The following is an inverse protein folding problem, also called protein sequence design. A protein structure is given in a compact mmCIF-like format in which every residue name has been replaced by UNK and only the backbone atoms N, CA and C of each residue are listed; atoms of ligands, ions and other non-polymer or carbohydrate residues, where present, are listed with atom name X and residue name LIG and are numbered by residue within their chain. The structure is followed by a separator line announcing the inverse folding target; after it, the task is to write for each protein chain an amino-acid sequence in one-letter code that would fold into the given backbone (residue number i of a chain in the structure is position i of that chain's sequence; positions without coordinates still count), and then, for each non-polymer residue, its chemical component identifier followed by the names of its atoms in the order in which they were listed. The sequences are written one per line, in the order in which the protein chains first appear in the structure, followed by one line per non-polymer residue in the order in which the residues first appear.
data_IF_902017491390
#
_entry.id   IF_902017491390
#
_cell.length_a   1.000
_cell.length_b   1.000
_cell.length_c   1.000
_cell.angle_alpha   90.00
_cell.angle_beta   90.00
_cell.angle_gamma   90.00
#
_symmetry.space_group_name_H-M   'P 1'
#
loop_
_entity.id
_entity.type
_entity.pdbx_description
1 polymer ?
#
# COMPACT_ATOMS: atom_id res chain seq x y z
N UNK A 1 23.83 2.79 5.16
CA UNK A 1 22.81 2.05 6.08
C UNK A 1 22.37 1.12 4.85
N UNK A 2 22.42 0.04 5.26
CA UNK A 2 21.39 -1.09 4.18
C UNK A 2 19.80 -0.84 4.05
N UNK A 3 19.30 -0.17 3.41
CA UNK A 3 18.08 0.33 2.75
C UNK A 3 17.70 -1.23 3.07
N UNK A 4 16.92 -1.84 4.29
CA UNK A 4 16.08 -2.75 4.09
C UNK A 4 14.48 -2.20 4.41
N UNK A 5 14.31 -3.04 3.15
CA UNK A 5 13.13 -3.46 3.03
C UNK A 5 12.72 -4.70 2.61
N UNK A 6 11.02 -4.95 3.24
CA UNK A 6 10.61 -5.63 3.89
C UNK A 6 9.18 -6.38 2.76
N UNK A 7 9.31 -6.99 1.93
CA UNK A 7 8.29 -7.88 1.16
C UNK A 7 7.32 -8.40 1.68
N UNK A 8 6.04 -8.25 2.17
CA UNK A 8 4.94 -8.98 2.49
C UNK A 8 4.02 -9.40 1.36
N UNK A 9 3.87 -10.71 1.31
CA UNK A 9 2.98 -11.82 0.45
C UNK A 9 1.98 -12.18 0.32
N UNK A 10 0.93 -12.21 -0.70
CA UNK A 10 -0.40 -12.59 -0.84
C UNK A 10 -1.09 -12.79 0.48
N UNK A 11 -0.33 -13.62 1.10
CA UNK A 11 -1.46 -14.76 2.34
C UNK A 11 -1.26 -13.45 3.24
N UNK A 12 -0.70 -12.36 3.28
CA UNK A 12 -1.28 -11.63 4.18
C UNK A 12 -2.11 -10.57 4.56
N UNK A 13 -2.55 -10.17 2.87
CA UNK A 13 -4.00 -9.27 2.73
C UNK A 13 -5.10 -10.34 1.98
N UNK A 14 -6.27 -10.14 2.33
CA UNK A 14 -7.52 -10.79 1.81
C UNK A 14 -7.71 -10.59 0.06
N UNK A 15 -8.17 -11.14 -0.68
CA UNK A 15 -7.57 -11.80 -1.50
C UNK A 15 -9.03 -11.63 -2.64
N UNK A 16 -9.31 -10.48 -3.67
CA UNK A 16 -10.34 -10.27 -4.51
C UNK A 16 -10.83 -10.92 -5.71
N UNK A 17 -11.56 -11.40 -5.71
CA UNK A 17 -12.32 -12.47 -6.98
C UNK A 17 -13.36 -11.88 -7.90
N UNK A 18 -13.35 -11.47 -8.91
CA UNK A 18 -14.05 -10.77 -9.50
C UNK A 18 -14.78 -11.68 -10.78
N UNK A 19 -16.19 -11.70 -10.74
CA UNK A 19 -16.78 -12.72 -11.97
C UNK A 19 -16.45 -12.34 -13.31
N UNK A 20 -16.00 -10.93 -13.75
CA UNK A 20 -15.28 -10.66 -14.34
C UNK A 20 -13.87 -10.17 -14.51
N UNK A 21 -13.35 -10.05 -16.01
CA UNK A 21 -11.74 -9.63 -15.61
C UNK A 21 -11.61 -7.72 -16.02
N UNK A 22 -10.62 -8.09 -15.04
CA UNK A 22 -10.74 -6.41 -14.42
C UNK A 22 -9.55 -6.19 -14.71
N UNK A 23 -8.74 -5.91 -16.24
CA UNK A 23 -7.17 -5.47 -16.60
C UNK A 23 -7.22 -4.02 -17.01
N UNK A 24 -6.36 -3.40 -16.95
CA UNK A 24 -6.20 -2.24 -16.96
C UNK A 24 -6.92 -1.11 -15.47
N UNK A 25 -7.09 -1.57 -14.69
CA UNK A 25 -7.78 -0.59 -13.86
C UNK A 25 -7.11 0.79 -13.09
N UNK A 26 -7.62 1.92 -12.73
CA UNK A 26 -6.77 2.41 -11.83
C UNK A 26 -6.77 2.21 -10.69
N UNK A 27 -5.87 2.72 -9.86
CA UNK A 27 -5.73 2.22 -8.38
C UNK A 27 -4.99 3.86 -7.61
N UNK A 28 -5.85 3.99 -6.60
CA UNK A 28 -5.01 4.64 -5.79
C UNK A 28 -5.36 4.97 -4.08
N UNK A 29 -4.53 5.29 -3.11
CA UNK A 29 -4.91 4.93 -1.71
C UNK A 29 -4.73 5.94 -1.42
N UNK A 30 -5.45 6.25 -0.65
CA UNK A 30 -6.57 7.57 0.42
C UNK A 30 -6.20 6.97 1.99
N UNK A 31 -5.73 8.10 3.10
CA UNK A 31 -5.56 7.29 4.37
C UNK A 31 -5.69 5.28 4.03
N UNK A 32 -6.64 4.73 5.09
CA UNK A 32 -5.88 3.62 4.67
C UNK A 32 -6.83 2.27 3.75
N UNK A 33 -7.09 3.07 2.98
CA UNK A 33 -8.69 2.46 1.36
C UNK A 33 -7.59 2.57 0.44
N UNK A 34 -7.37 1.41 -0.04
CA UNK A 34 -7.17 1.36 -1.81
C UNK A 34 -8.66 1.12 -2.16
N UNK A 35 -8.29 1.89 -3.68
CA UNK A 35 -9.52 1.69 -4.23
C UNK A 35 -8.97 1.37 -5.55
N UNK A 36 -9.87 0.43 -6.09
CA UNK A 36 -9.85 0.33 -7.84
C UNK A 36 -10.95 0.84 -8.53
N UNK A 37 -10.60 1.47 -9.90
CA UNK A 37 -11.94 1.57 -10.57
C UNK A 37 -11.18 1.38 -11.97
N UNK A 38 -12.43 1.11 -12.64
CA UNK A 38 -12.57 0.88 -14.06
C UNK A 38 -11.93 -0.41 -14.33
N UNK A 39 -11.59 -0.37 -15.41
CA UNK A 39 -10.80 -1.98 -15.80
C UNK A 39 -11.51 -2.19 -17.25
N UNK A 40 -11.22 -3.29 -17.78
CA UNK A 40 -11.91 -3.93 -19.03
C UNK A 40 -12.53 -4.99 -18.12
N UNK A 41 -13.75 -5.40 -18.28
CA UNK A 41 -14.08 -6.71 -18.37
C UNK A 41 -13.78 -8.11 -19.14
N UNK A 42 -13.32 -7.85 -20.29
CA UNK A 42 -12.67 -8.56 -21.24
C UNK A 42 -11.20 -8.80 -20.94
N UNK A 43 -10.39 -9.78 -20.92
CA UNK A 43 -9.14 -9.87 -20.64
C UNK A 43 -7.91 -9.67 -22.23
N UNK A 44 -8.74 -9.83 -23.30
CA UNK A 44 -8.21 -9.50 -24.64
C UNK A 44 -8.59 -8.67 -25.15
N UNK A 45 -9.58 -7.38 -24.44
CA UNK A 45 -10.08 -6.33 -24.80
C UNK A 45 -9.37 -5.29 -23.96
N UNK A 46 -9.03 -4.19 -24.57
CA UNK A 46 -9.29 -2.47 -23.33
C UNK A 46 -10.69 -2.13 -23.78
N UNK A 47 -11.56 -2.16 -24.48
CA UNK A 47 -12.93 -1.38 -25.14
C UNK A 47 -14.43 -1.37 -24.29
N UNK A 48 -13.97 -2.61 -22.90
CA UNK A 48 -15.16 -2.23 -22.50
C UNK A 48 -14.66 -2.39 -20.87
N UNK A 49 -15.28 -0.78 -20.21
CA UNK A 49 -15.26 -0.15 -18.86
C UNK A 49 -16.22 -1.08 -18.05
N UNK A 50 -15.45 -1.47 -16.70
CA UNK A 50 -15.85 -2.15 -15.50
C UNK A 50 -16.92 -0.85 -15.13
N UNK A 51 -18.07 -0.59 -14.62
CA UNK A 51 -18.09 0.52 -13.74
C UNK A 51 -18.79 0.54 -12.51
N UNK A 52 -17.97 -1.10 -11.74
CA UNK A 52 -17.31 -1.58 -10.48
C UNK A 52 -16.26 -0.91 -9.75
N UNK A 53 -16.28 -0.51 -8.91
CA UNK A 53 -15.01 -0.20 -7.88
C UNK A 53 -15.61 -0.74 -6.69
N UNK A 54 -13.91 -1.33 -6.06
CA UNK A 54 -13.52 -2.19 -5.25
C UNK A 54 -13.05 -1.05 -4.34
N UNK A 55 -13.13 -1.54 -3.26
CA UNK A 55 -12.16 -0.32 -1.97
C UNK A 55 -11.80 -1.47 -1.23
N UNK A 56 -10.64 -1.46 -0.71
CA UNK A 56 -9.94 -2.77 0.13
C UNK A 56 -9.35 -1.71 1.31
N UNK A 57 -10.45 -2.09 2.49
CA UNK A 57 -9.78 -1.24 4.20
C UNK A 57 -8.70 -2.09 4.21
N UNK A 58 -7.56 -1.27 4.47
CA UNK A 58 -6.05 -2.22 5.05
C UNK A 58 -6.07 -2.09 6.51
N UNK A 59 -6.74 -1.81 7.08
CA UNK A 59 -6.58 -1.97 8.52
C UNK A 59 -7.47 -3.65 9.10
N UNK A 60 -9.10 -3.26 8.14
CA UNK A 60 -9.52 -4.49 8.36
C UNK A 60 -9.70 -5.69 7.28
N UNK A 61 -8.56 -5.76 6.88
CA UNK A 61 -8.02 -6.41 5.45
C UNK A 61 -9.47 -6.71 4.94
N UNK A 62 -10.19 -6.37 4.33
CA UNK A 62 -11.20 -6.75 3.62
C UNK A 62 -11.99 -5.85 2.54
N UNK A 63 -12.28 -6.67 1.65
CA UNK A 63 -13.02 -6.16 0.19
C UNK A 63 -14.67 -5.38 0.31
N UNK A 64 -14.80 -4.24 -0.22
CA UNK A 64 -16.08 -4.25 -0.11
C UNK A 64 -16.11 -3.59 -2.14
N UNK A 65 -17.53 -4.24 -2.43
CA UNK A 65 -17.56 -4.01 -4.28
C UNK A 65 -18.80 -2.74 -4.23
N UNK A 66 -18.41 -1.70 -4.89
CA UNK A 66 -19.50 -0.87 -5.03
C UNK A 66 -20.01 -1.07 -6.68
N UNK A 67 -20.69 -1.59 -6.89
CA UNK A 67 -21.37 -1.49 -8.06
C UNK A 67 -22.14 -0.29 -8.58
N UNK A 68 -21.99 0.01 -10.22
CA UNK A 68 -22.38 0.82 -10.69
C UNK A 68 -21.90 2.38 -10.63
N UNK A 69 -20.49 2.55 -9.33
CA UNK A 69 -20.50 3.53 -9.11
C UNK A 69 -19.06 4.28 -9.77
N UNK A 70 -18.72 3.75 -10.65
CA UNK A 70 -17.81 3.94 -11.71
C UNK A 70 -18.29 4.84 -13.08
N UNK A 71 -17.69 6.03 -13.32
CA UNK A 71 -18.20 6.88 -14.73
C UNK A 71 -17.56 6.43 -15.94
N UNK A 72 -17.83 5.74 -16.95
CA UNK A 72 -17.22 4.72 -17.31
C UNK A 72 -16.26 5.42 -18.48
N UNK A 73 -15.56 4.88 -19.18
CA UNK A 73 -14.49 4.96 -19.95
C UNK A 73 -13.04 5.68 -19.68
N UNK A 74 -12.68 5.90 -18.43
CA UNK A 74 -11.36 5.98 -17.65
C UNK A 74 -11.29 5.05 -17.24
N UNK A 75 -10.51 4.03 -17.95
CA UNK A 75 -9.56 3.07 -17.84
C UNK A 75 -8.20 3.56 -18.05
N UNK A 76 -6.95 3.51 -17.52
CA UNK A 76 -5.00 3.49 -17.48
C UNK A 76 -5.23 5.31 -17.45
N UNK A 77 -6.15 5.76 -16.49
CA UNK A 77 -6.35 6.88 -16.01
C UNK A 77 -4.40 7.27 -15.46
N UNK A 78 -4.21 8.47 -15.33
CA UNK A 78 -2.91 8.81 -14.54
C UNK A 78 -3.69 9.55 -13.25
N UNK A 79 -2.91 9.32 -12.26
CA UNK A 79 -4.44 8.76 -10.65
C UNK A 79 -3.31 9.55 -9.59
N UNK A 80 -3.76 10.90 -9.19
CA UNK A 80 -3.68 10.91 -7.77
C UNK A 80 -4.46 11.49 -6.87
N UNK A 81 -3.82 11.79 -5.31
CA UNK A 81 -5.13 11.78 -4.53
C UNK A 81 -4.12 13.21 -3.51
N UNK A 82 -5.19 14.14 -3.77
CA UNK A 82 -4.78 15.53 -2.65
C UNK A 82 -5.72 16.10 -2.22
N UNK A 83 -5.81 16.50 -0.77
CA UNK A 83 -6.78 16.50 0.21
C UNK A 83 -7.74 15.95 0.04
N UNK A 84 -7.88 14.38 0.09
CA UNK A 84 -8.80 13.62 0.30
C UNK A 84 -9.71 13.52 -1.12
N UNK A 85 -9.11 13.76 -1.90
CA UNK A 85 -10.11 13.58 -3.35
C UNK A 85 -9.24 13.03 -4.39
N UNK A 86 -9.58 12.30 -5.19
CA UNK A 86 -9.09 11.09 -5.96
C UNK A 86 -9.37 11.50 -7.48
N UNK A 87 -7.93 12.25 -8.04
CA UNK A 87 -7.91 12.97 -9.52
C UNK A 87 -7.72 11.88 -10.46
N UNK A 88 -8.40 12.28 -11.46
CA UNK A 88 -8.05 11.53 -13.20
C UNK A 88 -7.58 12.18 -14.05
N UNK A 89 -6.74 11.94 -14.74
CA UNK A 89 -6.24 12.80 -15.81
C UNK A 89 -6.28 11.50 -16.80
N UNK A 90 -7.00 12.08 -17.73
CA UNK A 90 -7.52 10.94 -19.28
C UNK A 90 -7.54 9.58 -18.96
N UNK A 91 -7.07 8.94 -19.81
CA UNK A 91 -7.01 7.49 -19.94
C UNK A 91 -6.97 7.17 -21.25
N UNK A 92 -7.33 6.04 -21.21
CA UNK A 92 -7.31 5.25 -22.99
C UNK A 92 -8.50 5.72 -23.31
N UNK A 93 -7.79 6.71 -24.85
CA UNK A 93 -8.94 7.29 -25.14
C UNK A 93 -9.51 8.29 -24.99
N UNK A 94 -9.16 8.75 -23.77
CA UNK A 94 -9.39 9.85 -23.29
C UNK A 94 -9.19 10.95 -22.84
N UNK A 95 -9.58 12.37 -22.79
CA UNK A 95 -8.68 12.97 -22.31
C UNK A 95 -9.59 14.27 -20.84
N UNK A 96 -10.51 13.72 -20.57
CA UNK A 96 -10.94 14.57 -19.58
C UNK A 96 -10.52 14.07 -18.38
N UNK A 97 -10.47 15.12 -17.81
CA UNK A 97 -10.07 15.32 -16.01
C UNK A 97 -11.06 15.32 -15.29
N UNK A 98 -11.65 14.22 -13.98
CA UNK A 98 -12.44 13.88 -13.07
C UNK A 98 -11.79 13.85 -11.86
N UNK A 99 -13.08 14.22 -10.94
CA UNK A 99 -12.24 13.98 -9.24
C UNK A 99 -13.49 13.37 -9.04
N UNK A 100 -13.52 11.98 -8.01
CA UNK A 100 -13.82 11.70 -6.90
C UNK A 100 -13.77 11.70 -5.51
N UNK A 101 -14.64 12.11 -4.40
CA UNK A 101 -14.49 12.33 -3.27
C UNK A 101 -15.20 10.51 -2.84
N UNK A 102 -13.87 10.22 -1.68
CA UNK A 102 -14.25 9.24 -0.82
C UNK A 102 -15.20 9.64 0.07
N UNK A 103 -14.66 10.50 0.62
CA UNK A 103 -15.49 11.31 1.80
C UNK A 103 -17.31 11.03 1.71
N UNK A 104 -17.22 11.80 0.38
CA UNK A 104 -18.91 11.79 -0.07
C UNK A 104 -19.27 10.86 -0.80
N UNK A 105 -18.65 10.06 -0.95
CA UNK A 105 -18.61 8.80 -2.24
C UNK A 105 -19.57 9.01 -3.12
N UNK A 106 -18.87 10.21 -3.88
CA UNK A 106 -19.56 10.36 -5.34
C UNK A 106 -18.50 11.20 -6.23
N UNK A 107 -19.07 11.17 -7.47
CA UNK A 107 -18.20 11.90 -8.61
C UNK A 107 -18.87 13.31 -8.71
N UNK A 108 -17.85 13.86 -8.77
CA UNK A 108 -17.91 15.75 -9.33
C UNK A 108 -18.89 15.62 -10.94
N UNK A 109 -19.70 15.68 -10.82
CA UNK A 109 -20.57 15.91 -12.28
C UNK A 109 -19.77 16.94 -13.57
N UNK A 110 -18.70 17.76 -12.89
CA UNK A 110 -18.46 18.55 -13.79
C UNK A 110 -17.31 18.11 -13.89
N UNK A 111 -16.65 18.12 -15.36
CA UNK A 111 -15.42 18.19 -16.21
C UNK A 111 -15.10 19.39 -15.63
N UNK A 112 -13.39 19.04 -14.73
CA UNK A 112 -12.49 19.41 -14.09
C UNK A 112 -11.70 20.16 -15.63
N UNK A 113 -12.06 20.10 -16.44
CA UNK A 113 -10.80 20.36 -18.07
C UNK A 113 -10.94 19.37 -18.70
N UNK A 114 -10.03 19.75 -19.89
CA UNK A 114 -9.06 18.57 -21.02
C UNK A 114 -7.66 18.59 -20.93
N UNK A 115 -7.00 17.95 -21.10
CA UNK A 115 -5.59 17.65 -21.32
C UNK A 115 -5.84 18.32 -22.84
N UNK A 116 -5.17 19.62 -23.15
CA UNK A 116 -5.00 20.27 -24.26
C UNK A 116 -4.27 19.34 -25.18
N UNK A 117 -5.19 19.82 -26.91
CA UNK A 117 -4.90 19.08 -27.99
C UNK A 117 -3.49 19.85 -28.90
N UNK A 118 -3.11 21.12 -28.12
CA UNK A 118 -2.90 22.64 -28.61
C UNK A 118 -1.18 22.48 -28.75
N UNK A 119 -0.96 21.16 -28.66
CA UNK A 119 0.74 21.08 -29.16
C UNK A 119 0.84 20.91 -30.45
N UNK A 120 0.39 20.99 -31.31
CA UNK A 120 -0.07 20.70 -32.85
C UNK A 120 0.18 19.47 -33.18
N UNK A 121 0.09 18.64 -32.01
CA UNK A 121 0.47 17.01 -32.33
C UNK A 121 -0.83 16.77 -31.88
N UNK A 122 -1.40 15.82 -32.78
CA UNK A 122 -2.57 14.92 -32.80
C UNK A 122 -2.24 13.51 -31.69
N UNK A 123 -3.10 13.88 -30.21
CA UNK A 123 -2.62 13.00 -29.59
C UNK A 123 -3.54 11.88 -30.09
N UNK A 124 -3.53 11.14 -30.92
CA UNK A 124 -4.58 10.27 -31.11
C UNK A 124 -3.78 8.79 -30.32
N UNK A 125 -3.23 8.90 -29.24
CA UNK A 125 -2.51 7.80 -28.66
C UNK A 125 -3.22 7.94 -27.38
N UNK A 126 -2.94 6.90 -26.65
CA UNK A 126 -3.55 7.20 -24.91
C UNK A 126 -2.52 7.52 -24.03
N UNK A 127 -3.18 8.16 -23.27
CA UNK A 127 -2.40 9.36 -21.98
C UNK A 127 -1.89 7.62 -21.36
N UNK A 128 -0.92 6.97 -21.55
CA UNK A 128 -0.63 6.17 -20.77
C UNK A 128 -0.52 6.44 -19.38
N UNK A 129 -1.31 5.77 -18.27
CA UNK A 129 -0.78 5.57 -17.04
C UNK A 129 0.21 6.03 -16.34
N UNK A 130 1.03 7.24 -16.11
CA UNK A 130 1.73 8.21 -15.69
C UNK A 130 1.53 8.36 -13.99
N UNK A 131 1.96 7.89 -13.14
CA UNK A 131 2.10 8.56 -11.77
C UNK A 131 2.34 9.91 -11.57
N UNK A 132 1.07 10.77 -11.47
CA UNK A 132 1.48 12.40 -11.65
C UNK A 132 2.45 13.00 -10.24
N UNK A 133 3.27 14.01 -10.37
CA UNK A 133 3.84 14.66 -9.23
C UNK A 133 3.35 15.75 -8.46
N UNK A 134 2.84 15.82 -7.52
CA UNK A 134 2.21 16.94 -6.66
C UNK A 134 3.09 18.20 -6.30
N UNK A 135 3.03 19.04 -6.66
CA UNK A 135 3.84 19.92 -6.22
C UNK A 135 2.81 21.36 -6.02
N UNK A 136 3.08 21.43 -4.29
CA UNK A 136 2.03 22.99 -3.95
C UNK A 136 0.53 22.40 -4.85
N UNK A 137 0.28 23.76 -5.03
CA UNK A 137 -1.01 23.64 -5.68
C UNK A 137 -1.41 23.19 -7.26
N UNK A 138 -0.02 22.31 -7.41
CA UNK A 138 -0.11 21.57 -9.14
C UNK A 138 -0.11 20.19 -8.78
N UNK A 139 -0.46 19.39 -9.97
CA UNK A 139 0.15 18.00 -10.83
C UNK A 139 0.82 18.14 -11.79
N UNK A 140 2.17 17.60 -12.01
CA UNK A 140 2.92 17.16 -12.82
C UNK A 140 2.74 16.15 -13.89
N UNK A 141 2.09 15.79 -14.78
CA UNK A 141 1.23 14.81 -15.72
C UNK A 141 2.45 14.22 -16.68
N UNK A 142 3.19 13.17 -16.85
CA UNK A 142 4.01 13.05 -17.70
C UNK A 142 3.21 12.35 -19.05
N UNK A 143 2.74 12.81 -19.58
CA UNK A 143 1.91 11.99 -21.14
C UNK A 143 2.61 11.18 -21.88
N UNK A 144 2.74 10.21 -22.69
CA UNK A 144 3.27 9.89 -23.93
C UNK A 144 1.92 9.45 -24.70
N UNK A 145 2.05 9.87 -26.24
CA UNK A 145 1.06 9.44 -27.11
C UNK A 145 1.96 8.71 -27.86
N UNK A 146 1.22 7.12 -28.14
CA UNK A 146 1.50 5.91 -29.05
C UNK A 146 0.99 6.31 -30.48
N UNK A 147 1.50 6.97 -31.36
CA UNK A 147 0.54 6.90 -32.66
C UNK A 147 2.23 6.48 -33.65
N UNK A 148 2.12 6.02 -34.27
CA UNK A 148 2.88 5.72 -35.58
C UNK A 148 4.01 6.46 -35.70
N UNK A 149 5.57 5.83 -35.28
CA UNK A 149 6.49 6.49 -35.78
C UNK A 149 7.49 8.31 -35.04
N UNK A 150 6.30 8.49 -34.49
CA UNK A 150 6.80 10.19 -33.73
C UNK A 150 6.37 9.85 -32.42
N UNK A 151 6.41 9.99 -31.66
CA UNK A 151 6.56 9.74 -29.82
C UNK A 151 6.84 10.79 -29.17
N UNK A 152 6.40 11.17 -28.60
CA UNK A 152 6.48 12.46 -27.82
C UNK A 152 6.12 12.41 -26.60
N UNK A 153 7.31 13.04 -25.73
CA UNK A 153 7.00 13.02 -23.92
C UNK A 153 6.60 14.98 -23.55
N UNK A 154 5.24 14.66 -23.21
CA UNK A 154 4.42 15.70 -22.64
C UNK A 154 4.77 15.95 -21.25
N UNK A 155 4.97 16.92 -20.71
CA UNK A 155 4.69 17.35 -19.13
C UNK A 155 4.07 18.47 -19.33
N UNK A 156 2.43 17.91 -18.78
CA UNK A 156 1.20 18.91 -18.33
C UNK A 156 1.28 19.42 -16.87
N UNK A 157 1.13 20.38 -16.57
CA UNK A 157 0.75 20.95 -15.63
C UNK A 157 -0.84 21.37 -15.23
N UNK A 158 -1.23 20.63 -14.42
CA UNK A 158 -2.66 21.22 -13.59
C UNK A 158 -2.60 22.06 -12.97
N UNK A 159 -3.04 22.74 -12.48
CA UNK A 159 -3.25 24.02 -11.43
C UNK A 159 -4.58 23.85 -10.54
N UNK A 160 -4.78 22.93 -9.43
CA UNK A 160 -5.86 22.62 -8.61
C UNK A 160 -6.25 23.79 -8.53
N UNK A 161 -5.65 25.07 -8.32
CA UNK A 161 -6.58 26.37 -7.89
C UNK A 161 -7.60 26.65 -8.80
N UNK A 162 -7.04 26.76 -10.39
CA UNK A 162 -7.84 27.64 -11.03
C UNK A 162 -8.13 26.46 -12.18
N UNK A 163 -8.12 25.63 -12.18
CA UNK A 163 -8.24 23.71 -12.59
C UNK A 163 -8.26 23.99 -14.24
N UNK A 164 -7.14 24.70 -14.59
CA UNK A 164 -6.55 24.94 -15.81
C UNK A 164 -5.17 24.02 -16.27
N UNK A 165 -5.31 23.49 -17.47
CA UNK A 165 -4.16 22.66 -17.75
C UNK A 165 -3.29 23.22 -18.79
N UNK A 166 -1.99 23.34 -18.34
CA UNK A 166 -0.98 24.14 -19.67
C UNK A 166 0.07 22.74 -20.26
N UNK A 167 0.52 23.29 -21.05
CA UNK A 167 2.23 22.27 -21.19
C UNK A 167 3.41 22.45 -20.88
N UNK A 168 3.45 22.23 -19.53
CA UNK A 168 4.84 22.61 -18.90
C UNK A 168 6.20 22.03 -19.81
N UNK A 169 6.36 21.43 -20.73
CA UNK A 169 7.21 20.71 -20.92
C UNK A 169 7.03 19.90 -22.43
N UNK A 170 7.45 20.43 -23.75
CA UNK A 170 7.24 18.88 -24.82
C UNK A 170 8.56 18.87 -25.20
N UNK A 171 8.93 17.10 -25.30
CA UNK A 171 10.11 16.98 -26.47
C UNK A 171 9.71 16.37 -27.39
N UNK A 172 10.47 16.97 -28.40
CA UNK A 172 10.22 15.74 -30.04
C UNK A 172 11.47 14.85 -29.49
N UNK A 173 10.83 13.95 -30.60
CA UNK A 173 11.73 12.74 -30.86
C UNK A 173 12.37 11.79 -29.64
N UNK A 174 11.72 12.01 -28.53
CA UNK A 174 11.99 11.20 -27.35
C UNK A 174 11.57 10.08 -26.85
N UNK A 175 12.12 9.10 -26.45
CA UNK A 175 11.81 7.99 -25.87
C UNK A 175 9.43 7.42 -25.80
N UNK A 176 9.32 6.09 -25.62
CA UNK A 176 7.82 5.99 -25.60
C UNK A 176 8.05 5.97 -24.35
N UNK A 177 7.01 6.53 -23.86
CA UNK A 177 6.11 6.54 -22.75
C UNK A 177 6.70 6.65 -21.20
N UNK A 178 6.32 7.78 -20.53
CA UNK A 178 6.56 8.12 -19.43
C UNK A 178 5.31 7.32 -18.00
N UNK A 179 6.07 6.45 -17.45
CA UNK A 179 5.52 5.81 -16.19
C UNK A 179 5.43 6.18 -14.83
N UNK A 180 6.31 7.40 -14.66
CA UNK A 180 6.60 8.19 -13.34
C UNK A 180 7.28 9.13 -14.19
N UNK A 181 7.50 10.24 -12.61
CA UNK A 181 7.95 11.93 -12.87
C UNK A 181 7.77 12.36 -11.12
N UNK A 182 8.88 13.28 -11.23
CA UNK A 182 9.21 13.57 -10.23
C UNK A 182 9.71 14.83 -10.43
N UNK A 183 9.27 16.10 -9.45
CA UNK A 183 9.60 17.76 -10.16
C UNK A 183 10.85 18.08 -9.29
N UNK A 184 11.52 18.94 -9.36
CA UNK A 184 12.47 19.11 -8.27
C UNK A 184 12.33 20.91 -9.05
N UNK A 185 11.32 21.49 -7.93
CA UNK A 185 10.60 22.77 -8.64
C UNK A 185 12.41 23.98 -7.93
N UNK A 186 12.80 24.03 -7.54
CA UNK A 186 13.81 24.52 -6.79
C UNK A 186 14.88 24.89 -8.05
N UNK A 187 15.09 23.47 -8.63
CA UNK A 187 15.82 23.36 -9.67
C UNK A 187 15.40 23.33 -11.16
N UNK A 188 14.46 23.36 -11.04
CA UNK A 188 13.73 24.05 -12.39
C UNK A 188 13.67 22.35 -12.94
N UNK A 189 13.95 21.28 -12.80
CA UNK A 189 14.58 20.12 -13.56
C UNK A 189 12.87 19.10 -12.99
N UNK A 190 13.18 18.39 -14.09
CA UNK A 190 12.15 16.84 -13.31
C UNK A 190 13.02 15.62 -13.71
N UNK A 191 12.74 14.65 -13.35
CA UNK A 191 13.52 13.30 -13.39
C UNK A 191 11.85 12.42 -13.90
N UNK A 192 12.23 11.63 -14.73
CA UNK A 192 11.09 10.49 -15.53
C UNK A 192 11.90 9.50 -15.86
N UNK A 193 10.93 7.92 -15.43
CA UNK A 193 11.37 7.46 -16.25
C UNK A 193 10.50 6.97 -17.97
N UNK A 194 11.23 6.50 -17.84
CA UNK A 194 10.96 6.18 -19.69
C UNK A 194 11.36 5.04 -20.28
N UNK A 195 10.62 4.55 -21.57
CA UNK A 195 11.02 3.64 -22.45
C UNK A 195 11.89 4.14 -23.54
N UNK A 196 12.92 3.50 -23.47
CA UNK A 196 14.03 3.99 -24.52
C UNK A 196 14.19 3.69 -26.13
N UNK A 197 13.29 2.53 -26.33
CA UNK A 197 13.30 2.25 -28.02
C UNK A 197 11.69 2.01 -28.00
N UNK A 198 11.39 1.89 -29.33
CA UNK A 198 10.44 1.25 -30.14
C UNK A 198 9.81 -0.52 -29.92
N UNK A 199 11.41 -0.75 -29.73
CA UNK A 199 11.66 -2.52 -29.90
C UNK A 199 12.57 -3.08 -28.60
N UNK A 200 13.07 -2.42 -27.95
CA UNK A 200 13.82 -2.62 -27.20
C UNK A 200 12.69 -2.67 -25.54
N UNK A 201 12.79 -2.94 -24.63
CA UNK A 201 12.69 -3.34 -23.78
C UNK A 201 13.61 -2.55 -22.45
N UNK A 202 13.85 -1.92 -23.12
CA UNK A 202 15.25 -0.45 -21.78
C UNK A 202 14.16 0.23 -21.44
N UNK A 203 14.15 0.41 -19.78
CA UNK A 203 13.34 1.56 -19.42
C UNK A 203 14.83 2.20 -18.61
N UNK A 204 15.00 3.66 -18.93
CA UNK A 204 15.86 5.04 -18.55
C UNK A 204 15.67 5.61 -17.49
N UNK A 205 16.10 6.08 -16.59
CA UNK A 205 15.82 7.35 -16.19
C UNK A 205 16.05 8.38 -16.80
N UNK A 206 15.26 9.86 -16.93
CA UNK A 206 15.96 11.04 -17.54
C UNK A 206 15.72 11.72 -16.91
N UNK A 207 16.79 12.91 -16.70
CA UNK A 207 16.36 14.40 -16.18
C UNK A 207 16.49 15.46 -17.50
N UNK A 208 15.53 16.19 -17.21
CA UNK A 208 14.59 17.15 -18.22
C UNK A 208 14.85 18.54 -17.30
N UNK A 209 14.87 19.73 -18.32
CA UNK A 209 14.88 21.40 -17.66
C UNK A 209 13.01 21.71 -18.32
N UNK A 210 12.94 22.22 -17.46
CA UNK A 210 11.88 23.16 -18.10
C UNK A 210 12.14 24.45 -19.05
N UNK A 211 11.84 24.62 -19.80
CA UNK A 211 12.12 25.07 -21.07
C UNK A 211 13.23 24.96 -22.25
N UNK A 212 13.81 23.60 -22.18
CA UNK A 212 14.77 22.90 -22.36
C UNK A 212 14.16 22.27 -23.75
N UNK A 213 14.85 22.24 -24.76
CA UNK A 213 14.41 21.77 -26.31
C UNK A 213 14.51 20.14 -26.34
N UNK A 214 15.85 19.64 -25.58
CA UNK A 214 15.60 18.04 -24.88
C UNK A 214 16.47 17.91 -23.61
N UNK A 215 16.05 16.58 -23.34
CA UNK A 215 16.76 16.26 -22.06
C UNK A 215 18.05 16.51 -22.20
N UNK A 216 18.89 17.22 -21.15
CA UNK A 216 19.69 17.64 -20.64
C UNK A 216 20.69 16.46 -20.26
N UNK A 217 20.48 15.75 -19.49
CA UNK A 217 21.21 14.47 -19.53
C UNK A 217 20.19 13.14 -19.24
N UNK A 218 20.64 12.21 -19.98
CA UNK A 218 20.84 10.78 -20.27
C UNK A 218 21.40 9.75 -19.54
N UNK A 219 21.54 9.71 -18.08
CA UNK A 219 22.07 8.22 -17.79
C UNK A 219 20.48 7.41 -17.56
N UNK A 220 20.83 6.21 -18.32
CA UNK A 220 20.42 5.00 -18.25
C UNK A 220 20.93 3.95 -17.90
N UNK A 221 21.12 3.21 -16.70
CA UNK A 221 21.45 2.47 -16.90
C UNK A 221 20.59 1.31 -17.57
N UNK A 222 21.50 1.07 -18.85
CA UNK A 222 20.06 -0.04 -19.57
C UNK A 222 19.66 -1.65 -18.55
N UNK A 223 18.40 -1.40 -18.44
CA UNK A 223 17.84 -2.94 -18.15
C UNK A 223 17.21 -3.41 -19.31
N UNK A 224 17.94 -4.11 -19.57
CA UNK A 224 17.71 -5.01 -20.76
C UNK A 224 16.84 -5.99 -20.88
N UNK A 225 15.47 -6.12 -20.42
CA UNK A 225 14.56 -6.95 -20.72
C UNK A 225 13.92 -7.84 -21.80
N UNK A 226 13.92 -8.82 -21.66
CA UNK A 226 13.32 -9.33 -23.40
C UNK A 226 12.28 -8.97 -23.74
N UNK A 227 11.44 -8.49 -22.85
CA UNK A 227 9.59 -7.90 -23.25
C UNK A 227 9.82 -6.34 -23.90
N UNK A 228 8.63 -6.28 -24.77
CA UNK A 228 8.51 -5.01 -25.54
C UNK A 228 7.41 -4.03 -24.72
N UNK A 229 7.12 -4.98 -23.39
CA UNK A 229 6.24 -3.85 -22.60
C UNK A 229 7.00 -3.61 -20.98
N UNK A 230 7.37 -2.41 -20.57
CA UNK A 230 7.52 -2.44 -19.82
C UNK A 230 6.74 -2.14 -18.62
N UNK A 231 6.09 -3.10 -17.45
CA UNK A 231 5.75 -3.73 -16.57
C UNK A 231 6.38 -2.93 -15.05
N UNK A 232 5.87 -2.04 -14.95
CA UNK A 232 6.68 -1.78 -13.26
C UNK A 232 5.76 -0.55 -12.55
N UNK A 233 5.36 -0.99 -11.57
CA UNK A 233 4.91 0.13 -10.38
C UNK A 233 5.88 0.57 -9.61
N UNK A 234 6.07 2.10 -9.55
CA UNK A 234 6.83 3.21 -8.90
C UNK A 234 6.12 3.71 -7.39
N UNK A 235 6.75 3.63 -6.33
CA UNK A 235 6.05 4.35 -4.96
C UNK A 235 7.16 5.21 -4.79
N UNK A 236 7.42 6.17 -4.12
CA UNK A 236 8.09 7.05 -3.30
C UNK A 236 7.68 7.07 -1.74
N UNK A 237 8.62 6.87 -1.19
CA UNK A 237 8.49 6.77 0.72
C UNK A 237 9.01 8.64 0.64
N UNK A 238 8.36 8.81 2.19
CA UNK A 238 8.72 10.23 2.79
C UNK A 238 9.82 10.85 2.81
N UNK A 239 11.14 9.73 3.06
CA UNK A 239 12.48 10.47 2.77
C UNK A 239 13.24 10.30 1.47
N UNK A 240 12.08 10.44 0.48
CA UNK A 240 12.50 10.63 -0.80
C UNK A 240 12.82 9.36 -1.73
N UNK A 241 13.16 8.14 -0.77
CA UNK A 241 13.52 6.59 -1.69
C UNK A 241 12.59 6.69 -2.51
N UNK A 242 12.94 6.08 -3.58
CA UNK A 242 12.19 5.49 -5.21
C UNK A 242 12.35 3.97 -4.83
N UNK A 243 11.37 3.55 -5.30
CA UNK A 243 11.34 2.07 -5.79
C UNK A 243 10.77 1.67 -7.16
N UNK A 244 11.03 1.23 -7.96
CA UNK A 244 10.85 0.78 -9.13
C UNK A 244 11.10 -0.62 -9.17
N UNK A 245 9.69 -1.35 -9.19
CA UNK A 245 9.13 -2.40 -9.00
C UNK A 245 8.44 -3.13 -10.35
N UNK A 246 9.01 -4.52 -10.44
CA UNK A 246 8.98 -5.04 -12.16
C UNK A 246 8.64 -6.48 -10.87
N UNK A 247 7.71 -7.17 -12.20
CA UNK A 247 7.61 -8.82 -12.32
C UNK A 247 8.58 -9.06 -12.98
N UNK A 248 8.91 -10.18 -13.22
CA UNK A 248 9.60 -10.66 -14.05
C UNK A 248 8.47 -11.40 -15.35
N UNK A 249 8.92 -11.21 -16.44
CA UNK A 249 8.00 -11.76 -17.66
C UNK A 249 7.52 -12.81 -17.92
N UNK A 250 6.61 -12.81 -18.71
CA UNK A 250 5.66 -14.44 -18.64
C UNK A 250 5.14 -15.03 -17.33
N UNK A 251 4.66 -14.36 -16.46
CA UNK A 251 4.10 -14.80 -15.05
C UNK A 251 5.16 -15.40 -14.39
N UNK A 252 6.57 -14.56 -14.36
CA UNK A 252 7.27 -15.25 -13.17
C UNK A 252 7.10 -15.14 -11.73
N UNK A 253 7.86 -15.57 -11.00
CA UNK A 253 7.71 -15.26 -9.55
C UNK A 253 8.54 -14.93 -9.55
N UNK A 254 9.36 -14.22 -9.58
CA UNK A 254 10.12 -13.10 -8.79
C UNK A 254 9.41 -11.65 -8.87
N UNK A 255 9.51 -11.01 -7.93
CA UNK A 255 9.92 -9.64 -8.05
C UNK A 255 11.00 -8.67 -7.93
N UNK A 256 11.72 -8.17 -8.93
CA UNK A 256 12.98 -7.29 -8.84
C UNK A 256 12.34 -5.95 -8.47
N UNK A 257 13.25 -5.66 -7.72
CA UNK A 257 12.62 -4.01 -6.88
C UNK A 257 14.18 -3.40 -6.78
N UNK A 258 14.02 -2.36 -7.32
CA UNK A 258 15.18 -1.36 -7.83
C UNK A 258 14.92 -0.04 -6.93
N UNK A 259 15.82 0.01 -6.06
CA UNK A 259 16.19 1.01 -5.25
C UNK A 259 16.92 2.44 -5.84
N UNK A 260 16.00 3.55 -6.32
CA UNK A 260 16.60 4.84 -6.82
C UNK A 260 17.38 5.78 -6.13
N UNK A 261 18.62 5.99 -6.91
CA UNK A 261 19.33 7.15 -5.95
C UNK A 261 19.99 8.13 -6.39
N UNK A 262 19.27 9.34 -6.54
CA UNK A 262 20.27 10.37 -6.98
C UNK A 262 21.37 10.80 -6.74
N UNK A 263 22.19 10.55 -7.94
CA UNK A 263 23.85 11.01 -7.83
C UNK A 263 24.28 12.41 -8.38
N UNK A 264 24.99 12.62 -8.09
CA UNK A 264 26.15 13.83 -8.59
C UNK A 264 27.75 12.45 -9.17
N UNK A 265 27.90 13.41 -10.59
CA UNK A 265 29.53 12.82 -11.16
C UNK A 265 30.58 13.75 -10.79
N UNK A 266 31.77 13.76 -10.95
CA UNK A 266 32.59 14.38 -10.24
C UNK A 266 32.62 15.58 -11.45
N UNK A 267 31.82 15.80 -12.17
CA UNK A 267 31.33 17.45 -13.20
C UNK A 267 30.05 18.08 -12.42
N UNK A 268 29.21 17.66 -11.47
CA UNK A 268 28.49 17.87 -10.67
C UNK A 268 26.88 17.52 -11.32
N UNK A 269 27.16 16.73 -12.58
CA UNK A 269 25.73 16.17 -13.28
C UNK A 269 25.00 14.70 -12.60
N UNK A 270 24.05 15.13 -12.26
CA UNK A 270 23.05 14.72 -11.54
C UNK A 270 22.74 13.48 -12.54
N UNK A 271 22.89 12.02 -11.78
CA UNK A 271 21.87 11.22 -12.35
C UNK A 271 21.63 10.24 -11.58
N UNK A 272 21.04 8.97 -11.93
CA UNK A 272 19.81 7.83 -11.05
C UNK A 272 20.83 6.62 -11.23
N UNK A 273 21.26 6.22 -9.93
CA UNK A 273 21.79 4.73 -9.50
C UNK A 273 20.52 3.72 -8.81
N UNK A 274 20.61 2.70 -9.85
CA UNK A 274 20.00 1.76 -8.66
C UNK A 274 20.72 0.76 -8.75
N UNK A 275 20.04 0.02 -7.23
CA UNK A 275 20.36 -1.25 -6.47
C UNK A 275 19.15 -2.01 -6.96
N UNK A 276 19.59 -3.38 -6.63
CA UNK A 276 18.44 -4.79 -7.11
C UNK A 276 18.41 -5.07 -5.71
N UNK A 277 16.80 -5.46 -5.67
CA UNK A 277 16.64 -6.82 -4.52
C UNK A 277 15.70 -7.64 -5.49
N UNK A 278 15.63 -8.78 -4.95
CA UNK A 278 14.96 -9.88 -5.48
C UNK A 278 13.90 -10.46 -4.31
N UNK A 279 12.78 -11.06 -4.52
CA UNK A 279 11.73 -11.31 -3.83
C UNK A 279 10.95 -12.46 -4.73
N UNK A 280 11.17 -13.81 -4.17
CA UNK A 280 10.61 -14.96 -4.88
C UNK A 280 8.97 -15.23 -4.09
N UNK A 281 7.83 -15.48 -5.03
CA UNK A 281 6.62 -15.97 -4.44
C UNK A 281 6.73 -17.35 -5.24
N UNK A 282 5.59 -18.08 -4.40
CA UNK A 282 4.72 -19.00 -5.21
C UNK A 282 4.50 -19.43 -6.18
N UNK A 283 3.50 -18.24 -6.16
CA UNK A 283 2.39 -18.16 -7.21
C UNK A 283 3.38 -16.88 -8.56
N UNK A 284 2.53 -16.94 -9.93
CA UNK A 284 2.83 -16.25 -10.72
C UNK A 284 2.40 -14.51 -10.45
N UNK A 285 3.35 -14.02 -10.42
CA UNK A 285 3.29 -12.17 -10.37
C UNK A 285 2.68 -11.45 -12.14
N UNK A 286 1.52 -11.15 -12.18
CA UNK A 286 1.17 -10.71 -13.52
C UNK A 286 0.91 -8.90 -13.47
N UNK A 287 1.68 -8.34 -13.79
CA UNK A 287 1.02 -6.95 -13.85
C UNK A 287 0.65 -6.74 -15.04
N UNK A 288 -0.71 -6.24 -15.58
CA UNK A 288 -0.85 -5.58 -16.35
C UNK A 288 -0.58 -4.84 -17.54
N UNK A 289 -0.48 -4.73 -18.39
CA UNK A 289 0.68 -3.59 -18.68
C UNK A 289 0.25 -1.94 -18.70
N UNK A 290 -0.90 -2.15 -18.01
CA UNK A 290 -1.25 -0.89 -17.87
C UNK A 290 -1.30 -0.58 -16.32
N UNK A 291 -1.97 -1.25 -15.41
CA UNK A 291 -2.13 -1.20 -13.88
C UNK A 291 -1.40 -0.82 -13.01
N UNK A 292 0.34 -1.28 -14.05
CA UNK A 292 1.54 -0.93 -12.90
C UNK A 292 1.96 0.53 -12.75
N UNK A 293 1.10 0.92 -13.55
CA UNK A 293 1.49 2.74 -14.36
C UNK A 293 0.95 3.90 -13.28
N UNK A 294 -0.17 3.65 -12.69
CA UNK A 294 -1.13 4.51 -11.87
C UNK A 294 -0.87 4.09 -10.48
N UNK A 295 -0.75 5.59 -10.07
CA UNK A 295 -0.94 5.35 -8.57
C UNK A 295 -0.35 6.44 -7.73
N UNK A 296 -1.04 6.42 -7.00
CA UNK A 296 -0.66 6.94 -5.13
C UNK A 296 -0.79 5.58 -4.65
N UNK A 297 0.46 4.91 -4.73
CA UNK A 297 0.19 3.59 -3.86
C UNK A 297 0.42 3.55 -2.26
N UNK A 298 1.11 4.95 -1.97
CA UNK A 298 1.89 4.90 -0.39
C UNK A 298 0.47 4.82 0.60
N UNK A 299 0.40 4.10 1.63
CA UNK A 299 -0.38 4.71 1.93
C UNK A 299 0.03 5.80 3.40
N UNK A 300 -0.93 5.97 4.57
CA UNK A 300 -0.34 7.11 5.48
C UNK A 300 0.46 6.48 6.44
N UNK A 301 1.21 4.92 6.40
CA UNK A 301 2.26 4.32 6.96
C UNK A 301 3.42 4.39 6.39
N UNK A 302 3.60 4.92 5.14
CA UNK A 302 4.53 5.11 4.39
C UNK A 302 4.87 3.92 3.85
N UNK A 303 4.06 3.01 3.68
CA UNK A 303 3.99 1.39 2.71
C UNK A 303 2.77 1.19 1.41
N UNK A 304 3.83 1.05 0.68
CA UNK A 304 3.97 0.40 -1.02
C UNK A 304 2.89 -0.50 -1.22
N UNK A 305 1.56 -0.28 -1.61
CA UNK A 305 0.42 -1.70 -1.77
C UNK A 305 0.46 -1.23 -3.63
N UNK A 306 0.64 -3.62 -3.97
CA UNK A 306 0.82 -3.39 -5.44
C UNK A 306 -0.27 -4.06 -5.57
N UNK A 307 -1.67 -3.76 -5.86
CA UNK A 307 -2.61 -5.07 -6.60
C UNK A 307 -1.59 -5.60 -7.95
N UNK A 308 -2.03 -6.98 -8.07
CA UNK A 308 -1.53 -7.72 -9.12
C UNK A 308 -2.18 -9.22 -9.34
N UNK A 309 -2.10 -9.41 -10.48
CA UNK A 309 -3.23 -10.60 -10.83
C UNK A 309 -1.71 -11.81 -10.85
N UNK A 310 -2.85 -12.86 -10.46
CA UNK A 310 -2.39 -14.46 -10.64
C UNK A 310 -2.27 -15.19 -12.08
N UNK A 311 -3.16 -14.89 -12.85
CA UNK A 311 -3.29 -15.53 -14.31
C UNK A 311 -3.65 -14.17 -15.45
N UNK A 312 -3.82 -14.84 -16.40
CA UNK A 312 -4.00 -14.11 -17.44
C UNK A 312 -5.91 -13.70 -17.74
N UNK A 313 -6.49 -14.30 -16.87
CA UNK A 313 -7.86 -13.82 -16.93
C UNK A 313 -7.85 -12.96 -16.46
N UNK A 314 -7.36 -12.36 -15.53
CA UNK A 314 -7.19 -11.23 -14.49
C UNK A 314 -8.40 -10.67 -13.92
N UNK A 315 -8.93 -11.46 -13.43
CA UNK A 315 -10.20 -12.21 -12.11
C UNK A 315 -9.65 -12.15 -10.98
N UNK A 316 -8.54 -12.58 -10.57
CA UNK A 316 -7.86 -12.54 -9.04
C UNK A 316 -7.23 -11.83 -9.01
N UNK A 317 -7.58 -10.53 -8.10
CA UNK A 317 -6.23 -9.80 -7.55
C UNK A 317 -5.89 -10.06 -6.28
N UNK A 318 -4.91 -10.23 -6.10
CA UNK A 318 -4.07 -9.86 -5.17
C UNK A 318 -2.77 -8.58 -4.75
N UNK A 319 -2.81 -8.59 -3.93
CA UNK A 319 -1.93 -7.62 -2.67
C UNK A 319 -0.29 -7.72 -2.37
N UNK A 320 0.41 -6.91 -2.94
CA UNK A 320 1.95 -7.14 -2.44
C UNK A 320 2.40 -6.05 -1.55
N UNK A 321 2.80 -6.23 -0.54
CA UNK A 321 2.81 -4.68 0.27
C UNK A 321 4.34 -4.36 0.36
N UNK A 322 5.26 -3.08 0.31
CA UNK A 322 6.90 -2.92 0.40
C UNK A 322 6.79 -2.02 1.58
N UNK A 323 7.53 -2.40 2.31
CA UNK A 323 7.69 -1.30 3.72
C UNK A 323 8.84 -1.42 4.03
N UNK A 324 8.99 -0.23 4.76
CA UNK A 324 10.86 -0.10 5.81
C UNK A 324 10.90 -0.80 6.86
N UNK A 325 9.83 -0.76 7.04
CA UNK A 325 9.45 -1.46 8.65
C UNK A 325 9.27 -2.86 8.08
N UNK A 326 9.93 -3.88 9.17
CA UNK A 326 9.24 -5.11 9.29
C UNK A 326 7.83 -5.39 9.80
N UNK A 327 7.05 -4.68 10.45
CA UNK A 327 5.23 -4.60 11.28
C UNK A 327 5.28 -3.80 10.17
N UNK A 328 3.99 -4.33 9.89
CA UNK A 328 2.66 -4.13 8.88
C UNK A 328 2.17 -2.60 9.92
N UNK A 329 2.20 -2.69 10.74
CA UNK A 329 1.52 -1.98 12.24
C UNK A 329 1.41 -0.50 12.53
N UNK A 330 0.92 0.39 12.85
CA UNK A 330 0.84 1.64 12.93
C UNK A 330 1.56 1.51 14.54
N UNK A 331 2.80 2.92 14.58
CA UNK A 331 2.99 3.43 15.79
C UNK A 331 1.67 3.38 16.61
N UNK A 332 1.41 3.46 18.21
CA UNK A 332 0.64 3.43 18.69
C UNK A 332 -0.34 2.89 18.46
N UNK A 333 -0.26 1.18 18.21
CA UNK A 333 -1.14 0.24 17.94
C UNK A 333 -1.24 -0.79 19.17
N UNK A 334 -2.22 -1.04 19.76
CA UNK A 334 -2.34 -2.36 20.31
C UNK A 334 -3.76 -3.05 19.79
N UNK A 335 -3.24 -4.42 19.66
CA UNK A 335 -3.88 -5.62 19.02
C UNK A 335 -4.97 -6.17 20.61
N UNK A 336 -5.36 -6.21 21.20
CA UNK A 336 -6.29 -6.96 21.58
C UNK A 336 -6.87 -8.11 21.27
N UNK A 337 -6.68 -9.60 21.95
CA UNK A 337 -7.17 -10.49 21.43
C UNK A 337 -7.68 -11.57 22.51
N UNK A 338 -8.43 -12.24 22.74
CA UNK A 338 -8.52 -13.16 23.15
C UNK A 338 -8.35 -15.05 22.70
N UNK A 339 -7.20 -15.35 23.80
CA UNK A 339 -6.59 -16.59 23.58
C UNK A 339 -7.92 -17.52 23.72
N UNK A 340 -7.43 -18.43 22.48
CA UNK A 340 -8.35 -19.93 21.99
C UNK A 340 -8.72 -20.83 23.01
N UNK A 341 -7.72 -21.27 23.82
CA UNK A 341 -7.54 -22.33 25.00
C UNK A 341 -7.77 -21.90 25.94
N UNK A 342 -9.18 -22.34 26.50
CA UNK A 342 -9.54 -21.84 27.79
C UNK A 342 -9.08 -23.15 28.49
N UNK A 343 -9.18 -22.40 29.69
CA UNK A 343 -8.75 -23.27 31.07
C UNK A 343 -9.91 -23.86 31.56
N UNK A 344 -10.11 -24.97 32.05
CA UNK A 344 -11.36 -24.99 32.21
C UNK A 344 -11.54 -26.14 33.89
N UNK A 345 -12.97 -25.58 34.40
CA UNK A 345 -12.62 -26.14 35.57
C UNK A 345 -11.73 -26.15 36.75
N UNK A 346 -11.20 -25.03 37.03
CA UNK A 346 -10.30 -24.79 37.42
C UNK A 346 -10.89 -24.53 39.28
N UNK A 347 -10.41 -24.46 40.56
CA UNK A 347 -10.61 -24.40 41.35
C UNK A 347 -9.76 -23.94 42.20
N UNK A 348 -8.61 -23.90 42.04
CA UNK A 348 -7.28 -23.32 42.67
C UNK A 348 -6.13 -23.21 41.50
N UNK A 349 -5.82 -21.73 41.77
CA UNK A 349 -4.29 -21.60 40.30
C UNK A 349 -3.19 -21.25 42.01
N UNK A 350 -2.15 -21.88 41.97
CA UNK A 350 -1.16 -22.12 42.50
C UNK A 350 -0.20 -21.46 42.01
N UNK A 351 0.05 -21.13 40.78
CA UNK A 351 1.57 -19.97 40.19
C UNK A 351 0.60 -19.87 38.28
N UNK A 352 1.32 -18.65 37.96
CA UNK A 352 0.82 -18.55 36.41
C UNK A 352 2.13 -17.91 36.04
N UNK A 353 2.64 -18.53 34.91
CA UNK A 353 3.93 -18.05 34.17
C UNK A 353 3.53 -17.70 32.27
N UNK A 354 4.33 -16.73 32.11
CA UNK A 354 4.32 -16.31 30.89
C UNK A 354 5.45 -16.17 30.38
N UNK A 355 5.84 -16.87 29.10
CA UNK A 355 6.86 -16.51 27.92
C UNK A 355 6.79 -15.64 26.80
N UNK A 356 7.30 -14.78 27.42
CA UNK A 356 6.89 -13.57 26.20
C UNK A 356 8.62 -12.92 25.75
N UNK A 357 8.73 -11.99 24.79
CA UNK A 357 9.48 -11.02 24.15
C UNK A 357 8.63 -10.01 24.12
N UNK A 358 9.64 -8.97 24.74
CA UNK A 358 9.38 -7.14 24.54
C UNK A 358 10.32 -6.55 24.61
N UNK A 359 10.18 -5.67 23.62
CA UNK A 359 11.20 -4.66 23.38
C UNK A 359 10.76 -3.15 24.20
N UNK A 360 12.19 -2.26 23.86
CA UNK A 360 12.59 -0.96 24.60
C UNK A 360 10.68 -0.32 23.65
N UNK A 361 9.40 0.18 24.05
CA UNK A 361 8.24 0.92 23.51
C UNK A 361 7.56 -0.20 23.04
N UNK A 362 7.73 -1.24 23.36
CA UNK A 362 6.17 -2.58 23.87
C UNK A 362 5.95 -2.73 25.13
N UNK A 363 4.66 -3.12 24.90
CA UNK A 363 3.62 -3.26 26.00
C UNK A 363 2.93 -4.44 26.00
N UNK A 364 2.82 -5.38 27.01
CA UNK A 364 1.89 -6.69 26.85
C UNK A 364 0.91 -6.42 28.42
N UNK A 365 -0.26 -6.81 27.80
CA UNK A 365 -1.23 -6.79 29.15
C UNK A 365 -2.53 -7.98 28.79
N UNK A 366 -2.40 -7.82 30.19
CA UNK A 366 -3.41 -9.34 30.69
C UNK A 366 -4.42 -8.72 31.20
N UNK A 367 -5.67 -9.86 31.01
CA UNK A 367 -6.89 -9.92 31.81
C UNK A 367 -7.15 -11.03 31.79
N UNK A 368 -8.15 -11.15 32.39
CA UNK A 368 -9.22 -12.88 33.16
C UNK A 368 -10.38 -12.29 32.79
N UNK A 369 -10.97 -13.69 31.97
CA UNK A 369 -12.35 -13.75 32.41
C UNK A 369 -12.87 -14.87 32.78
N UNK A 370 -13.99 -14.90 33.64
CA UNK A 370 -14.54 -16.48 34.16
C UNK A 370 -16.22 -16.31 34.24
N UNK A 371 -16.55 -15.63 32.65
CA UNK A 371 -18.04 -15.11 32.90
C UNK A 371 -17.88 -15.77 31.10
N UNK A 372 -17.51 -16.16 30.54
CA UNK A 372 -17.20 -16.60 29.13
C UNK A 372 -16.90 -15.12 27.97
N UNK A 373 -16.11 -14.72 28.30
CA UNK A 373 -15.55 -13.13 27.69
C UNK A 373 -16.47 -12.57 27.94
N UNK A 374 -17.49 -11.86 28.34
CA UNK A 374 -18.70 -11.10 28.91
C UNK A 374 -17.82 -10.03 29.62
N UNK A 375 -17.54 -10.28 30.58
CA UNK A 375 -16.44 -9.49 31.04
C UNK A 375 -15.08 -9.93 31.61
N UNK A 376 -14.06 -9.10 31.76
CA UNK A 376 -12.38 -9.11 31.57
C UNK A 376 -12.17 -8.57 32.85
N UNK A 377 -11.18 -8.98 33.76
CA UNK A 377 -10.89 -8.18 34.67
C UNK A 377 -9.35 -8.61 35.26
N UNK A 378 -8.51 -7.31 35.83
CA UNK A 378 -6.86 -7.44 36.01
C UNK A 378 -6.82 -7.06 37.48
N UNK A 379 -5.70 -7.52 38.11
CA UNK A 379 -5.78 -7.65 39.34
C UNK A 379 -5.03 -6.47 39.49
N UNK A 380 -5.27 -5.38 40.39
CA UNK A 380 -4.56 -3.86 40.84
C UNK A 380 -4.40 -3.81 42.32
N UNK A 381 -4.07 -3.10 43.15
CA UNK A 381 -3.68 -2.72 44.27
C UNK A 381 -4.55 -3.91 45.01
N UNK A 382 -4.55 -5.19 45.46
CA UNK A 382 -5.51 -5.71 46.15
C UNK A 382 -6.69 -6.39 45.88
N UNK A 383 -6.75 -6.25 44.46
CA UNK A 383 -8.58 -6.60 44.33
C UNK A 383 -8.73 -6.61 42.65
N UNK A 384 -9.51 -7.29 42.27
CA UNK A 384 -10.18 -7.54 40.54
C UNK A 384 -10.92 -6.06 40.12
N UNK A 385 -10.48 -5.31 39.61
CA UNK A 385 -11.06 -4.69 38.70
C UNK A 385 -11.19 -5.04 37.08
N UNK A 386 -12.46 -3.89 36.92
CA UNK A 386 -12.90 -4.77 35.51
C UNK A 386 -12.68 -3.71 34.74
N UNK A 387 -11.80 -4.46 33.28
CA UNK A 387 -11.52 -3.79 32.17
C UNK A 387 -12.93 -3.10 31.46
N UNK A 388 -12.40 -1.79 30.99
CA UNK A 388 -13.49 -0.64 30.31
C UNK A 388 -13.01 -0.59 28.88
N UNK A 389 -11.48 -0.80 28.13
CA UNK A 389 -11.33 -0.99 26.97
C UNK A 389 -10.70 -1.86 27.04
N UNK A 390 -10.93 -3.19 25.93
CA UNK A 390 -9.87 -4.07 25.54
C UNK A 390 -8.52 -3.71 24.71
N UNK A 391 -8.52 -2.32 24.64
CA UNK A 391 -7.14 -1.63 24.55
C UNK A 391 -6.29 -1.14 25.67
N UNK A 392 -6.11 -2.62 26.66
CA UNK A 392 -5.85 -1.78 28.31
C UNK A 392 -4.77 -1.29 28.20
N UNK A 393 -3.52 -0.94 27.47
CA UNK A 393 -2.65 -0.21 27.39
C UNK A 393 -3.04 1.44 27.44
N UNK A 394 -4.35 1.56 26.73
CA UNK A 394 -4.46 3.19 26.30
C UNK A 394 -5.19 3.83 27.64
N UNK A 395 -5.74 2.67 28.53
CA UNK A 395 -6.39 3.15 30.05
C UNK A 395 -5.44 3.06 31.28
N UNK A 396 -4.26 2.12 30.67
CA UNK A 396 -3.48 1.83 31.73
C UNK A 396 -3.96 0.69 32.98
N UNK A 397 -4.57 0.04 31.94
CA UNK A 397 -5.65 -1.61 32.51
C UNK A 397 -4.83 -2.49 32.38
N UNK A 398 -5.13 -3.33 32.81
CA UNK A 398 -4.29 -5.04 32.58
C UNK A 398 -3.70 -5.13 33.61
N UNK A 399 -2.96 -6.45 33.76
CA UNK A 399 -1.95 -6.98 34.32
C UNK A 399 -0.26 -6.85 33.21
N UNK A 400 0.77 -6.10 33.91
CA UNK A 400 1.62 -6.61 32.96
C UNK A 400 2.34 -8.72 33.27
N UNK A 401 2.92 -8.49 32.34
CA UNK A 401 3.53 -9.90 32.27
C UNK A 401 3.91 -10.28 34.41
N UNK A 402 5.24 -9.07 34.75
CA UNK A 402 5.10 -9.73 35.97
C UNK A 402 4.19 -9.42 36.78
N UNK A 403 3.30 -8.83 36.78
CA UNK A 403 2.31 -8.36 37.53
C UNK A 403 1.29 -10.04 37.84
N UNK A 404 1.26 -9.93 36.30
CA UNK A 404 0.51 -11.68 36.06
C UNK A 404 1.30 -12.68 36.79
N UNK A 405 2.73 -12.92 37.09
CA UNK A 405 3.67 -13.93 37.63
C UNK A 405 3.50 -13.23 38.98
N UNK A 406 3.01 -12.90 39.66
CA UNK A 406 2.90 -11.92 41.02
C UNK A 406 2.02 -12.55 41.38
N UNK A 407 0.46 -13.06 40.52
CA UNK A 407 -0.59 -13.67 41.16
C UNK A 407 -0.65 -14.62 41.92
N UNK A 408 -1.30 -14.85 43.15
CA UNK A 408 -1.07 -15.51 44.38
C UNK A 408 -2.06 -16.46 44.70
N UNK A 409 -1.98 -17.64 45.05
CA UNK A 409 -3.37 -18.25 45.15
C UNK A 409 -4.69 -17.67 45.71
N UNK A 410 -4.18 -16.60 47.31
CA UNK A 410 -5.16 -16.06 47.16
C UNK A 410 -5.97 -14.66 46.62
N UNK A 411 -4.86 -14.12 45.53
CA UNK A 411 -5.87 -13.56 44.79
C UNK A 411 -7.01 -13.98 43.69
N UNK A 412 -6.55 -15.62 43.56
CA UNK A 412 -7.26 -16.29 42.48
C UNK A 412 -8.72 -16.54 43.52
N UNK A 413 -8.47 -16.92 44.82
CA UNK A 413 -9.82 -17.24 45.41
C UNK A 413 -10.77 -15.93 45.45
N UNK A 414 -10.26 -14.54 45.33
CA UNK A 414 -10.96 -12.77 45.67
C UNK A 414 -11.69 -13.82 43.55
N UNK A 415 -10.86 -14.23 42.62
CA UNK A 415 -11.61 -14.10 41.04
C UNK A 415 -12.64 -15.01 41.65
N UNK A 416 -12.09 -16.18 42.31
CA UNK A 416 -13.32 -17.41 41.76
C UNK A 416 -14.68 -17.21 42.52
N UNK A 417 -14.39 -16.31 44.28
CA UNK A 417 -15.17 -16.42 45.19
C UNK A 417 -16.09 -16.98 45.67
N UNK A 418 -17.37 -17.71 46.01
CA UNK A 418 -17.95 -19.16 46.40
C UNK A 418 -18.34 -19.96 45.14
N UNK A 419 -17.64 -19.80 43.90
CA UNK A 419 -17.61 -20.65 42.76
C UNK A 419 -16.86 -22.06 43.19
N UNK A 420 -17.56 -23.17 42.87
CA UNK A 420 -17.11 -24.74 43.26
C UNK A 420 -15.62 -24.52 42.05
N UNK A 421 -15.95 -24.14 41.28
CA UNK A 421 -15.01 -24.32 40.30
C UNK A 421 -15.33 -23.12 39.46
N UNK A 422 -14.29 -22.47 38.54
CA UNK A 422 -14.31 -21.72 37.02
C UNK A 422 -13.86 -22.15 35.90
N UNK A 423 -13.99 -21.44 34.27
CA UNK A 423 -13.47 -21.22 33.76
C UNK A 423 -13.04 -20.07 33.29
N UNK A 424 -11.21 -20.01 32.92
CA UNK A 424 -10.98 -18.53 32.78
C UNK A 424 -10.45 -18.47 31.44
N UNK A 425 -10.79 -17.34 30.28
CA UNK A 425 -10.37 -16.98 29.55
C UNK A 425 -9.49 -16.11 29.60
N UNK A 426 -8.32 -15.86 28.52
CA UNK A 426 -7.59 -14.85 28.72
C UNK A 426 -7.54 -13.89 27.23
N UNK A 427 -7.84 -12.48 28.03
CA UNK A 427 -7.64 -11.09 27.10
C UNK A 427 -6.34 -10.81 27.05
N UNK A 428 -5.09 -10.68 26.04
CA UNK A 428 -4.17 -10.04 25.96
C UNK A 428 -3.89 -8.82 25.27
N UNK A 429 -3.65 -7.86 25.60
CA UNK A 429 -3.24 -6.62 24.28
C UNK A 429 -1.65 -6.88 24.35
N UNK A 430 -1.58 -6.27 23.08
CA UNK A 430 -0.14 -6.15 22.52
C UNK A 430 0.12 -5.06 22.40
N UNK A 431 1.29 -3.91 22.44
CA UNK A 431 1.11 -2.59 22.02
C UNK A 431 2.39 -2.59 21.94
N UNK A 432 2.53 -1.84 20.94
CA UNK A 432 4.02 -1.02 20.56
C UNK A 432 3.74 0.77 19.96
N UNK A 433 4.71 1.23 20.75
CA UNK A 433 4.71 2.79 19.90
C UNK A 433 6.30 2.70 19.03
N UNK A 434 6.73 1.47 18.61
CA UNK A 434 7.99 1.88 17.67
C UNK A 434 7.41 0.72 16.37
N UNK A 435 7.16 1.49 15.19
CA UNK A 435 7.14 0.42 13.94
C UNK A 435 8.18 -0.91 14.03
N UNK A 436 9.52 -0.60 14.61
CA UNK A 436 10.64 -1.85 14.58
C UNK A 436 10.67 -3.01 15.56
N UNK A 437 9.57 -2.52 16.75
CA UNK A 437 9.53 -3.58 17.31
C UNK A 437 7.84 -4.08 17.89
N UNK A 438 8.28 -5.38 18.14
CA UNK A 438 6.33 -5.81 18.13
C UNK A 438 6.48 -6.98 19.54
N UNK A 439 5.91 -6.84 20.66
CA UNK A 439 5.46 -7.79 21.78
C UNK A 439 5.28 -8.96 21.27
N UNK A 440 5.76 -10.47 21.62
CA UNK A 440 5.46 -11.37 21.12
C UNK A 440 4.86 -12.08 22.62
N UNK A 441 3.77 -13.18 22.14
CA UNK A 441 3.50 -14.08 23.77
C UNK A 441 3.87 -15.63 23.00
N UNK A 442 4.85 -16.21 23.62
CA UNK A 442 5.27 -18.06 23.26
C UNK A 442 4.29 -19.09 24.14
N UNK A 443 3.79 -18.57 25.23
CA UNK A 443 3.15 -19.30 26.09
C UNK A 443 2.94 -18.75 27.42
N UNK A 444 1.37 -18.96 27.74
CA UNK A 444 1.18 -18.95 28.89
C UNK A 444 0.51 -19.70 29.72
N UNK A 445 0.77 -20.30 30.66
CA UNK A 445 0.52 -21.53 31.55
C UNK A 445 0.40 -21.10 32.99
N UNK A 446 -0.94 -21.88 33.51
CA UNK A 446 -1.29 -22.27 34.64
C UNK A 446 -0.99 -23.42 35.83
N UNK A 447 -0.19 -23.25 36.93
CA UNK A 447 -0.24 -24.36 37.38
C UNK A 447 -1.64 -23.99 38.58
N UNK A 448 -2.65 -25.70 38.52
CA UNK A 448 -3.49 -25.40 39.23
C UNK A 448 -3.62 -26.24 39.88
N UNK A 449 -4.19 -27.17 41.53
CA UNK A 449 -4.65 -28.33 42.04
C UNK A 449 -5.06 -29.13 41.10
N UNK A 450 -4.49 -30.45 40.77
CA UNK A 450 -5.32 -31.56 40.10
C UNK A 450 -6.38 -31.85 41.50
N UNK A 451 -7.62 -32.09 40.57
CA UNK A 451 -8.48 -33.30 41.02
C UNK A 451 -7.51 -34.64 41.13
N UNK A 452 -7.68 -34.83 42.83
CA UNK A 452 -7.27 -36.31 42.92
C UNK A 452 -8.33 -36.93 42.71
N UNK A 453 -8.92 -37.40 41.73
CA UNK A 453 -9.93 -38.80 41.32
C UNK A 453 -10.01 -39.70 42.39
N UNK A 454 -10.63 -39.58 43.17
CA UNK A 454 -10.96 -40.82 44.17
C UNK A 454 -11.15 -41.96 43.06
#
# INVERSE_FOLDING_TARGET
MSNKFYVLGPENFATLNTDKAFKGFNYAIDNDFLFLFGGSETADSNSACSKTMYIYDIHENTWVTKEKKFLSDMMCSSVCVREGEIYFFGGYQNKIIRKYSPIADRWFKTKLGNIPDDSGITMTGDLYCSRPCIVGDKAYIGGSGVANSNVQTNVFEYDFTTNTVTNAQVFQNSAQGCTWLKVYPDENKFMQTMRLTSTAASVGYRYGEFGASSFTDSYSKDYTTSDTMVRNVVGEFEDGTILDVRADIDGGKRLTIKVIETKEDSNGKTYAEASEIYHEFEEPIIFSANEAKTANNMDSRDRMFIPYFTSADCNEIKLICISKSRYIKAKDQGIATTLTNKITNVKEVLSTKIDYEAEAGTEIRIALSIDNNVTYKYFKNGSWATVTDKNMVKNGEGMTPQEFENLTNDNFKLLIGNNESIDIDILVTLYTNDESATPKIKKISFKTSELLTE
#
